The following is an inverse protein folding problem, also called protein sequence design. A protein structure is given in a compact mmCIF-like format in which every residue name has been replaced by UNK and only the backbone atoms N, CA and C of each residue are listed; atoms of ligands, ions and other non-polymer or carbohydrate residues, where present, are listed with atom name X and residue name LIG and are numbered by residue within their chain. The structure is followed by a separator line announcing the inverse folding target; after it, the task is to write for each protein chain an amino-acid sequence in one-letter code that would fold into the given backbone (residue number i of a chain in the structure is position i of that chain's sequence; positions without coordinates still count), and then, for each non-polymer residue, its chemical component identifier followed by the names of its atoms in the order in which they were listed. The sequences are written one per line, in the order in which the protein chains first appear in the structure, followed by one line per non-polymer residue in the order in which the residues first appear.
data_IF_932454243776
#
_entry.id   IF_932454243776
#
_cell.length_a   1.000
_cell.length_b   1.000
_cell.length_c   1.000
_cell.angle_alpha   90.00
_cell.angle_beta   90.00
_cell.angle_gamma   90.00
#
_symmetry.space_group_name_H-M   'P 1'
#
loop_
_entity.id
_entity.type
_entity.pdbx_description
1 polymer ?
#
# COMPACT_ATOMS: atom_id res chain seq x y z
N UNK A 1 -32.39 -53.26 -0.28
CA UNK A 1 -33.46 -52.39 -1.26
C UNK A 1 -33.43 -51.15 -1.41
N UNK A 2 -33.80 -49.80 -2.08
CA UNK A 2 -33.37 -48.84 -2.05
C UNK A 2 -31.55 -48.67 -2.79
N UNK A 3 -31.27 -48.67 -3.63
CA UNK A 3 -31.66 -47.72 -4.80
C UNK A 3 -30.50 -46.67 -4.88
N UNK A 4 -29.15 -46.94 -5.46
CA UNK A 4 -28.46 -45.45 -5.88
C UNK A 4 -29.05 -44.87 -6.93
N UNK A 5 -28.74 -43.28 -7.15
CA UNK A 5 -29.04 -42.29 -8.36
C UNK A 5 -27.82 -41.94 -8.81
N UNK A 6 -27.48 -42.39 -10.20
CA UNK A 6 -26.16 -41.88 -10.65
C UNK A 6 -26.57 -40.61 -11.31
N UNK A 7 -25.35 -40.01 -11.24
CA UNK A 7 -24.89 -38.23 -12.34
C UNK A 7 -24.37 -39.21 -13.52
N UNK A 8 -25.41 -38.61 -14.52
CA UNK A 8 -24.93 -38.53 -15.77
C UNK A 8 -25.02 -36.87 -16.28
N UNK A 9 -24.76 -36.86 -17.78
CA UNK A 9 -24.37 -35.55 -18.25
C UNK A 9 -25.19 -34.82 -19.52
N UNK A 10 -25.58 -33.64 -19.78
CA UNK A 10 -25.95 -33.11 -20.77
C UNK A 10 -26.36 -31.75 -20.25
N UNK A 11 -25.76 -30.52 -21.13
CA UNK A 11 -24.86 -30.62 -22.42
C UNK A 11 -24.67 -28.47 -22.62
N UNK A 12 -23.45 -27.98 -22.25
CA UNK A 12 -23.23 -26.99 -22.33
C UNK A 12 -22.80 -25.71 -23.64
N UNK A 13 -24.12 -25.53 -24.18
CA UNK A 13 -23.97 -24.43 -25.27
C UNK A 13 -25.44 -23.21 -24.42
N UNK A 14 -24.97 -21.85 -24.68
CA UNK A 14 -25.76 -20.26 -24.16
C UNK A 14 -24.94 -19.40 -24.48
N UNK A 15 -25.11 -19.26 -25.37
CA UNK A 15 -24.87 -17.39 -25.56
C UNK A 15 -23.56 -16.95 -25.95
N UNK A 16 -22.74 -16.63 -26.99
CA UNK A 16 -21.88 -15.88 -27.09
C UNK A 16 -22.85 -14.75 -28.19
N UNK A 17 -22.01 -13.50 -27.86
CA UNK A 17 -22.18 -12.17 -28.78
C UNK A 17 -22.47 -12.40 -30.73
N UNK A 18 -22.88 -11.01 -30.99
CA UNK A 18 -21.94 -9.90 -31.14
C UNK A 18 -22.98 -8.42 -31.16
N UNK A 19 -22.61 -7.33 -30.90
CA UNK A 19 -22.72 -6.15 -31.27
C UNK A 19 -21.78 -5.52 -31.65
N UNK A 20 -21.57 -4.98 -33.00
CA UNK A 20 -20.59 -4.66 -34.00
C UNK A 20 -20.96 -2.79 -34.46
N UNK A 21 -20.03 -1.93 -34.93
CA UNK A 21 -19.91 -0.81 -35.24
C UNK A 21 -20.21 0.35 -34.37
N UNK A 22 -20.27 1.61 -34.46
CA UNK A 22 -19.60 2.66 -35.24
C UNK A 22 -18.92 3.78 -34.40
N UNK A 23 -18.04 4.86 -34.72
CA UNK A 23 -17.64 5.03 -36.00
C UNK A 23 -15.85 5.06 -36.17
N UNK A 24 -14.83 5.08 -37.13
CA UNK A 24 -13.29 5.96 -37.03
C UNK A 24 -13.95 7.49 -37.37
N UNK A 25 -13.24 8.37 -36.85
CA UNK A 25 -12.80 9.97 -37.35
C UNK A 25 -11.49 10.13 -37.37
N UNK A 26 -11.01 10.71 -38.56
CA UNK A 26 -9.78 10.54 -38.74
C UNK A 26 -9.35 11.78 -39.73
N UNK A 27 -8.86 12.75 -39.25
CA UNK A 27 -8.22 14.01 -39.80
C UNK A 27 -7.52 14.75 -39.05
N UNK A 28 -5.91 15.42 -38.80
CA UNK A 28 -5.16 15.96 -40.21
C UNK A 28 -5.37 17.51 -39.71
N UNK A 29 -4.40 18.19 -39.78
CA UNK A 29 -3.40 18.33 -40.42
C UNK A 29 -2.19 19.73 -39.82
N UNK A 30 -0.77 19.18 -40.05
CA UNK A 30 0.08 19.68 -40.53
C UNK A 30 -0.08 21.58 -39.88
N UNK A 31 0.92 22.45 -39.35
CA UNK A 31 2.52 22.47 -40.17
C UNK A 31 3.27 23.18 -38.77
N UNK A 32 4.58 22.95 -39.29
CA UNK A 32 5.93 23.81 -38.85
C UNK A 32 6.30 24.56 -37.60
N UNK A 33 8.10 24.59 -37.63
CA UNK A 33 8.50 25.78 -36.65
C UNK A 33 9.17 25.55 -36.09
N UNK A 34 10.10 25.26 -35.23
CA UNK A 34 11.44 25.60 -34.49
C UNK A 34 11.05 27.09 -33.73
N UNK A 35 11.34 26.72 -32.44
CA UNK A 35 12.07 27.38 -31.94
C UNK A 35 12.62 26.83 -30.42
N UNK A 36 14.47 26.60 -30.68
CA UNK A 36 15.00 26.76 -28.60
C UNK A 36 15.39 28.35 -28.71
N UNK A 37 14.57 28.56 -27.36
CA UNK A 37 15.64 29.31 -26.81
C UNK A 37 16.97 29.33 -25.89
N UNK A 38 17.84 29.10 -27.05
CA UNK A 38 19.42 29.77 -26.68
C UNK A 38 19.27 30.68 -25.04
N UNK A 39 20.14 29.87 -24.23
CA UNK A 39 21.00 30.47 -22.70
C UNK A 39 22.01 31.75 -23.67
N UNK A 40 21.76 32.66 -23.23
CA UNK A 40 23.45 33.93 -23.06
C UNK A 40 22.88 34.56 -21.63
N UNK A 41 23.49 34.66 -20.76
CA UNK A 41 23.55 35.50 -19.75
C UNK A 41 23.88 37.29 -19.94
N UNK A 42 22.94 38.06 -18.98
CA UNK A 42 23.04 39.10 -19.02
C UNK A 42 23.61 39.50 -17.15
N UNK A 43 24.81 40.37 -17.18
CA UNK A 43 24.96 40.63 -15.78
C UNK A 43 24.32 41.13 -14.61
N UNK A 44 24.72 41.36 -13.50
CA UNK A 44 24.47 41.47 -12.14
C UNK A 44 23.90 42.87 -12.00
N UNK A 45 22.72 42.93 -11.94
CA UNK A 45 22.00 44.39 -10.65
C UNK A 45 21.48 43.64 -9.50
N UNK A 46 22.77 43.98 -8.61
CA UNK A 46 21.72 44.26 -6.80
C UNK A 46 21.05 44.90 -6.70
N UNK A 47 19.92 44.59 -6.16
CA UNK A 47 19.18 45.26 -5.45
C UNK A 47 18.75 44.65 -4.10
N UNK A 48 18.56 45.28 -3.68
CA UNK A 48 18.78 45.37 -1.56
C UNK A 48 17.67 44.41 -0.90
N UNK A 49 17.76 42.81 -0.43
CA UNK A 49 16.57 42.39 0.42
C UNK A 49 15.84 43.61 1.22
N UNK A 50 14.74 43.59 0.89
CA UNK A 50 13.59 43.87 2.06
C UNK A 50 13.14 42.97 2.66
N UNK A 51 13.24 43.17 3.92
CA UNK A 51 13.09 41.99 5.19
C UNK A 51 11.71 42.03 5.87
N UNK A 52 10.70 41.42 4.35
CA UNK A 52 9.64 40.87 5.10
C UNK A 52 9.97 39.46 5.99
N UNK A 53 10.30 39.34 6.97
CA UNK A 53 10.23 37.95 7.70
C UNK A 53 9.12 37.65 7.92
N UNK A 54 8.42 36.87 7.57
CA UNK A 54 6.83 36.39 8.13
C UNK A 54 7.73 34.91 9.27
N UNK A 55 7.63 35.85 10.37
CA UNK A 55 8.18 35.04 11.30
C UNK A 55 7.04 33.52 12.07
N UNK A 56 7.19 32.08 10.99
CA UNK A 56 6.60 31.49 11.33
C UNK A 56 7.24 30.78 12.03
N UNK A 57 8.01 30.95 13.58
CA UNK A 57 8.60 30.11 14.22
C UNK A 57 7.74 29.92 16.00
N UNK A 58 6.56 29.60 15.73
CA UNK A 58 6.61 28.63 17.32
C UNK A 58 6.33 27.32 17.02
N UNK A 59 7.42 26.38 17.02
CA UNK A 59 7.40 25.12 16.66
C UNK A 59 6.82 24.75 17.70
N UNK A 60 5.19 24.04 17.43
CA UNK A 60 4.34 23.59 18.38
C UNK A 60 5.24 22.29 19.19
N UNK A 61 5.29 22.27 20.10
CA UNK A 61 6.12 20.82 20.64
C UNK A 61 5.37 19.80 20.28
N UNK A 62 6.23 19.12 19.56
CA UNK A 62 5.66 18.19 18.74
C UNK A 62 5.22 17.22 19.73
N UNK A 63 3.67 16.70 19.79
CA UNK A 63 2.86 15.85 21.00
C UNK A 63 3.83 14.28 21.11
N UNK A 64 3.21 14.16 22.33
CA UNK A 64 4.40 12.85 22.85
C UNK A 64 3.80 11.61 22.06
N UNK A 65 4.98 11.02 21.41
CA UNK A 65 5.00 9.91 21.24
C UNK A 65 4.94 10.28 19.19
N UNK A 66 4.90 11.05 18.62
CA UNK A 66 4.92 11.89 17.32
C UNK A 66 6.02 11.84 16.68
N UNK A 67 6.22 11.06 16.44
CA UNK A 67 7.60 10.84 15.05
C UNK A 67 7.67 11.23 14.03
N UNK A 68 8.50 11.97 13.09
CA UNK A 68 8.83 12.56 11.49
C UNK A 68 9.76 11.51 11.10
N UNK A 69 9.59 10.68 10.32
CA UNK A 69 11.11 9.31 9.58
C UNK A 69 11.21 10.13 7.80
N UNK A 70 12.42 9.18 8.36
CA UNK A 70 13.04 9.76 6.98
C UNK A 70 12.53 9.70 5.27
N UNK A 71 11.71 8.21 5.58
CA UNK A 71 10.57 8.05 4.83
C UNK A 71 9.48 9.14 4.68
N UNK A 72 9.42 10.18 4.51
CA UNK A 72 8.47 11.28 4.63
C UNK A 72 7.17 11.10 5.51
N UNK A 73 7.51 9.97 6.63
CA UNK A 73 5.96 9.73 7.13
C UNK A 73 5.90 10.32 8.69
N UNK A 74 4.34 10.29 8.79
CA UNK A 74 3.98 11.16 10.47
C UNK A 74 3.92 9.32 10.97
N UNK A 75 4.68 8.79 12.37
CA UNK A 75 4.39 7.90 12.75
C UNK A 75 3.84 8.86 14.36
N UNK A 76 2.58 8.03 14.81
CA UNK A 76 2.47 8.01 16.22
C UNK A 76 3.10 6.79 16.94
N UNK A 77 4.06 6.30 17.78
CA UNK A 77 4.67 5.74 18.57
C UNK A 77 3.83 5.72 19.99
N UNK A 78 3.38 4.80 20.13
CA UNK A 78 2.61 4.21 21.35
C UNK A 78 3.50 3.71 22.79
N UNK A 79 3.27 3.60 23.62
CA UNK A 79 4.22 2.85 25.06
C UNK A 79 3.09 1.44 25.14
N UNK A 80 3.42 0.09 25.02
CA UNK A 80 2.70 -1.34 25.04
C UNK A 80 2.43 -0.55 26.52
N UNK A 81 2.98 -0.45 27.32
CA UNK A 81 3.05 -0.51 28.78
C UNK A 81 2.38 0.64 29.19
N UNK A 82 1.69 1.68 28.94
CA UNK A 82 1.04 2.70 29.38
C UNK A 82 0.48 3.56 27.73
N UNK A 83 -0.50 2.72 27.30
CA UNK A 83 -1.52 3.65 25.86
C UNK A 83 -1.77 4.80 26.57
N UNK A 84 -1.67 5.44 25.85
CA UNK A 84 -2.41 7.18 25.83
C UNK A 84 -3.45 7.61 24.90
N UNK A 85 -4.39 7.10 24.78
CA UNK A 85 -5.53 7.62 24.26
C UNK A 85 -5.96 8.61 23.65
N UNK A 86 -5.67 9.57 25.11
CA UNK A 86 -5.63 11.36 24.78
C UNK A 86 -4.68 11.58 24.02
N UNK A 87 -3.83 11.04 23.79
CA UNK A 87 -2.50 11.40 23.07
C UNK A 87 -2.71 10.88 21.36
N UNK A 88 -2.93 9.75 21.20
CA UNK A 88 -3.98 9.07 20.35
C UNK A 88 -5.14 9.59 19.56
N UNK A 89 -5.54 10.54 20.13
CA UNK A 89 -7.06 11.41 19.72
C UNK A 89 -6.34 12.65 19.53
N UNK A 90 -5.48 13.43 20.18
CA UNK A 90 -4.83 14.48 19.77
C UNK A 90 -4.22 14.72 18.16
N UNK A 91 -3.63 13.05 18.43
CA UNK A 91 -2.65 13.03 16.74
C UNK A 91 -3.55 12.19 15.83
N UNK A 92 -4.97 12.11 15.93
CA UNK A 92 -6.02 11.84 14.89
C UNK A 92 -6.35 13.50 14.12
N UNK A 93 -6.57 14.15 15.50
CA UNK A 93 -7.35 15.67 15.27
C UNK A 93 -6.30 16.46 14.45
N UNK A 94 -4.93 16.55 14.44
CA UNK A 94 -3.46 17.10 13.58
C UNK A 94 -3.72 16.21 12.35
N UNK A 95 -3.66 15.09 12.27
CA UNK A 95 -3.30 14.04 11.25
C UNK A 95 -4.47 13.41 10.59
N UNK A 96 -5.23 14.04 10.39
CA UNK A 96 -6.93 13.16 9.87
C UNK A 96 -6.41 12.57 8.43
N UNK A 97 -6.54 11.76 8.18
CA UNK A 97 -5.79 11.17 6.68
C UNK A 97 -6.77 11.48 5.40
N UNK A 98 -7.89 11.70 5.53
CA UNK A 98 -8.77 12.69 4.39
C UNK A 98 -8.73 14.52 4.30
N UNK A 99 -7.77 14.71 5.39
CA UNK A 99 -7.74 16.33 5.41
C UNK A 99 -5.67 16.37 5.36
N UNK A 100 -4.77 15.72 5.60
CA UNK A 100 -3.87 15.44 5.36
C UNK A 100 -3.00 15.31 4.35
N UNK A 101 -2.35 16.07 3.32
CA UNK A 101 -2.18 15.74 2.06
C UNK A 101 -0.90 15.23 1.92
N UNK A 102 -0.40 14.63 0.83
CA UNK A 102 0.51 14.39 0.07
C UNK A 102 2.01 15.53 0.19
N UNK A 103 1.79 16.94 0.42
CA UNK A 103 2.75 17.73 0.63
C UNK A 103 3.26 17.81 2.02
N UNK A 104 2.39 17.36 2.59
CA UNK A 104 2.75 17.15 4.03
C UNK A 104 3.96 15.77 4.45
N UNK A 105 3.12 14.75 4.03
CA UNK A 105 3.64 13.42 4.10
C UNK A 105 3.57 12.56 3.08
N UNK A 106 4.25 11.13 3.29
CA UNK A 106 3.41 10.24 1.98
C UNK A 106 2.76 9.37 3.03
N UNK A 107 3.16 8.99 4.30
CA UNK A 107 2.52 8.44 5.12
C UNK A 107 2.06 8.86 6.69
N UNK A 108 1.10 8.19 7.22
CA UNK A 108 0.93 8.86 8.59
C UNK A 108 0.81 7.04 9.13
N UNK A 109 1.18 6.98 9.77
CA UNK A 109 1.42 5.60 11.08
C UNK A 109 1.01 5.46 11.91
N UNK A 110 1.03 4.17 12.67
CA UNK A 110 0.74 3.61 14.18
C UNK A 110 2.02 2.43 14.43
N UNK A 111 2.76 2.96 15.51
CA UNK A 111 3.80 1.40 15.96
C UNK A 111 3.68 1.55 17.62
N UNK A 112 4.35 0.29 17.62
CA UNK A 112 4.42 0.14 19.76
C UNK A 112 5.79 0.72 19.60
N UNK A 113 7.24 1.24 18.56
CA UNK A 113 8.23 1.44 18.66
C UNK A 113 9.00 -0.21 19.22
N UNK A 114 8.29 -1.38 18.46
CA UNK A 114 9.34 -2.20 17.98
C UNK A 114 9.15 -3.37 16.78
N UNK A 115 8.32 -2.57 16.34
CA UNK A 115 8.37 -2.82 14.75
C UNK A 115 9.32 -1.99 13.62
N UNK A 116 9.86 -0.99 14.03
CA UNK A 116 10.64 -0.02 13.12
C UNK A 116 12.16 -0.57 12.65
N UNK A 117 12.11 -2.08 13.45
CA UNK A 117 13.59 -2.85 13.40
C UNK A 117 13.75 -3.26 12.05
N UNK A 118 12.48 -3.48 11.17
CA UNK A 118 12.08 -4.47 10.30
C UNK A 118 11.94 -4.11 8.77
N UNK A 119 12.76 -2.76 8.26
CA UNK A 119 12.83 -2.59 6.75
C UNK A 119 13.65 -3.68 6.70
N UNK A 120 13.57 -4.24 5.58
CA UNK A 120 14.54 -5.48 5.00
C UNK A 120 16.13 -4.76 4.09
N UNK A 121 17.20 -5.37 4.73
CA UNK A 121 18.46 -4.98 4.27
C UNK A 121 18.85 -4.65 2.98
N UNK A 122 18.89 -3.03 2.30
CA UNK A 122 19.01 -3.06 1.01
C UNK A 122 19.79 -4.31 0.04
N UNK A 123 21.07 -4.85 0.80
CA UNK A 123 21.27 -6.24 0.26
C UNK A 123 20.50 -7.50 0.50
N UNK A 124 19.65 -7.32 1.45
CA UNK A 124 18.63 -8.52 1.34
C UNK A 124 17.40 -8.17 0.27
N UNK A 125 16.92 -7.38 -0.13
CA UNK A 125 15.92 -6.81 -1.12
C UNK A 125 16.76 -6.80 -2.62
N UNK A 126 18.23 -6.78 -2.45
CA UNK A 126 18.59 -6.53 -3.38
C UNK A 126 18.79 -8.58 -4.10
N UNK A 127 19.34 -9.22 -3.37
CA UNK A 127 19.58 -10.35 -3.76
C UNK A 127 17.79 -11.20 -3.55
N UNK A 128 17.30 -10.96 -3.04
CA UNK A 128 15.57 -11.28 -3.75
C UNK A 128 15.53 -10.81 -4.92
N UNK A 129 15.92 -9.49 -5.34
CA UNK A 129 15.33 -9.50 -6.78
C UNK A 129 16.18 -10.40 -8.05
N UNK A 130 17.38 -10.24 -7.49
CA UNK A 130 17.99 -10.97 -8.11
C UNK A 130 17.43 -12.65 -8.48
N UNK A 131 17.39 -13.35 -7.50
CA UNK A 131 16.75 -14.63 -7.27
C UNK A 131 15.51 -14.12 -8.37
N UNK A 132 14.96 -13.49 -7.89
CA UNK A 132 13.70 -13.28 -8.93
C UNK A 132 13.26 -13.43 -10.20
N UNK A 133 13.82 -12.58 -10.78
CA UNK A 133 14.68 -12.22 -12.13
C UNK A 133 15.07 -13.34 -12.92
N UNK A 134 16.17 -14.09 -12.14
CA UNK A 134 15.84 -15.90 -12.84
C UNK A 134 14.71 -16.66 -12.59
N UNK A 135 14.00 -16.52 -12.21
CA UNK A 135 12.47 -17.53 -10.93
C UNK A 135 11.57 -16.27 -12.67
N UNK A 136 11.82 -15.68 -12.99
CA UNK A 136 10.62 -14.99 -13.52
C UNK A 136 11.38 -14.92 -14.77
N UNK A 137 12.60 -15.28 -15.55
CA UNK A 137 12.86 -15.34 -16.75
C UNK A 137 12.28 -16.75 -17.47
N UNK A 138 12.23 -17.38 -16.24
CA UNK A 138 11.07 -18.97 -16.66
C UNK A 138 10.29 -19.04 -16.39
N UNK A 139 9.07 -18.03 -16.08
CA UNK A 139 8.18 -17.81 -15.27
C UNK A 139 6.81 -18.50 -16.41
N UNK A 140 7.41 -18.53 -18.12
CA UNK A 140 6.12 -19.27 -19.04
C UNK A 140 7.23 -20.56 -19.45
N UNK A 141 6.53 -21.73 -20.03
CA UNK A 141 6.68 -22.41 -20.22
C UNK A 141 5.05 -23.16 -20.71
N UNK A 142 4.81 -22.84 -22.59
CA UNK A 142 3.79 -23.48 -23.19
C UNK A 142 2.68 -22.62 -23.30
N UNK A 143 3.09 -21.38 -23.03
CA UNK A 143 2.06 -20.26 -23.10
C UNK A 143 1.44 -20.35 -21.50
N UNK A 144 1.63 -21.28 -20.42
CA UNK A 144 1.27 -21.32 -19.05
C UNK A 144 1.97 -20.85 -18.18
N UNK A 145 1.59 -20.20 -17.46
CA UNK A 145 2.45 -19.66 -15.66
C UNK A 145 3.36 -20.62 -14.91
N UNK A 146 3.86 -20.62 -14.64
CA UNK A 146 4.76 -21.38 -13.84
C UNK A 146 5.60 -21.04 -12.74
N UNK A 147 5.57 -19.73 -12.34
CA UNK A 147 5.45 -19.34 -10.86
C UNK A 147 4.40 -19.39 -10.51
N UNK A 148 5.09 -20.27 -9.35
CA UNK A 148 3.84 -20.92 -8.25
C UNK A 148 4.12 -19.91 -6.81
N UNK A 149 2.64 -19.67 -6.41
CA UNK A 149 2.83 -19.37 -4.91
C UNK A 149 4.00 -19.58 -4.21
N UNK A 150 3.74 -21.08 -4.06
CA UNK A 150 4.91 -21.80 -3.19
C UNK A 150 6.38 -21.00 -3.44
N UNK A 151 6.58 -21.03 -4.70
CA UNK A 151 8.16 -20.65 -5.68
C UNK A 151 8.40 -19.09 -4.66
N UNK A 152 7.55 -18.15 -4.97
CA UNK A 152 7.63 -16.67 -4.16
C UNK A 152 7.30 -16.79 -3.03
N UNK A 153 6.59 -17.65 -1.74
CA UNK A 153 6.90 -18.39 -0.50
C UNK A 153 8.52 -18.20 0.35
N UNK A 154 8.34 -19.27 -0.68
CA UNK A 154 10.22 -20.00 -0.62
C UNK A 154 11.14 -18.74 -1.00
N UNK A 155 11.08 -17.57 -1.84
CA UNK A 155 11.88 -17.31 -2.25
C UNK A 155 11.65 -15.88 -1.01
N UNK A 156 10.55 -15.33 -0.69
CA UNK A 156 10.33 -14.26 0.00
C UNK A 156 11.40 -15.17 1.48
N UNK A 157 10.82 -16.41 1.96
CA UNK A 157 11.70 -16.84 3.13
C UNK A 157 12.71 -16.90 3.05
N UNK A 158 13.71 -17.73 1.99
CA UNK A 158 14.95 -17.36 1.61
C UNK A 158 15.96 -16.48 2.23
N UNK A 159 15.08 -14.92 1.69
CA UNK A 159 15.97 -14.00 2.38
C UNK A 159 15.40 -13.04 3.42
N UNK A 160 14.55 -13.27 4.34
CA UNK A 160 14.26 -13.17 5.33
C UNK A 160 12.79 -11.65 5.34
N UNK A 161 12.22 -12.21 3.77
CA UNK A 161 11.32 -10.51 3.58
C UNK A 161 10.02 -11.54 4.06
N UNK A 162 9.23 -12.10 5.46
CA UNK A 162 8.29 -12.53 5.34
C UNK A 162 7.23 -11.76 6.06
N UNK A 163 7.36 -10.33 6.20
CA UNK A 163 6.09 -9.33 6.99
C UNK A 163 5.00 -9.10 5.32
N UNK A 164 3.73 -9.00 5.59
CA UNK A 164 2.93 -8.41 4.47
C UNK A 164 2.35 -7.42 5.53
N UNK A 165 0.83 -7.37 4.77
CA UNK A 165 -0.23 -6.55 5.32
C UNK A 165 -1.46 -6.92 4.81
N UNK A 166 -2.71 -6.45 5.60
CA UNK A 166 -3.66 -6.71 4.99
C UNK A 166 -4.19 -5.18 4.20
N UNK A 167 -4.34 -5.32 3.45
CA UNK A 167 -4.62 -3.64 2.61
C UNK A 167 -6.27 -3.79 2.60
N UNK A 168 -6.74 -2.42 2.59
CA UNK A 168 -7.95 -1.60 2.93
C UNK A 168 -8.25 -0.45 2.33
N UNK A 169 -9.07 -0.66 1.09
CA UNK A 169 -9.18 0.66 0.44
C UNK A 169 -10.33 1.33 1.25
N UNK A 170 -10.18 2.38 1.43
CA UNK A 170 -11.21 3.63 1.34
C UNK A 170 -11.73 5.08 1.15
N UNK A 171 -12.69 5.68 0.58
CA UNK A 171 -13.53 6.90 0.30
C UNK A 171 -12.60 7.81 1.25
N UNK A 172 -12.62 8.94 0.81
CA UNK A 172 -12.12 10.00 2.07
C UNK A 172 -12.82 10.42 2.86
N UNK A 173 -14.51 9.75 2.52
CA UNK A 173 -15.53 10.17 3.87
C UNK A 173 -15.42 9.30 4.50
N UNK A 174 -15.06 7.75 4.68
CA UNK A 174 -15.09 7.08 5.63
C UNK A 174 -13.38 6.62 6.25
N UNK A 175 -12.41 7.49 5.52
CA UNK A 175 -11.09 6.99 6.00
C UNK A 175 -10.82 7.21 7.42
N UNK A 176 -10.98 8.72 7.85
CA UNK A 176 -10.81 8.80 9.27
C UNK A 176 -11.61 8.16 9.98
N UNK A 177 -12.24 7.61 9.90
CA UNK A 177 -13.20 6.92 10.92
C UNK A 177 -12.32 5.37 11.14
N UNK A 178 -12.06 5.21 9.94
CA UNK A 178 -11.33 3.17 9.43
C UNK A 178 -10.15 3.24 10.27
N UNK A 179 -9.46 4.74 10.09
CA UNK A 179 -8.08 4.99 10.83
C UNK A 179 -8.32 5.23 12.54
N UNK A 180 -9.17 5.45 12.74
CA UNK A 180 -9.09 5.59 14.00
C UNK A 180 -9.79 4.41 14.58
N UNK A 181 -10.01 3.61 14.07
CA UNK A 181 -10.91 2.08 14.54
C UNK A 181 -9.48 1.52 14.37
N UNK A 182 -8.95 1.21 13.63
CA UNK A 182 -7.15 0.77 12.94
C UNK A 182 -5.81 1.08 14.11
N UNK A 183 -6.05 2.18 14.85
CA UNK A 183 -4.99 2.43 15.37
C UNK A 183 -5.55 2.09 17.40
N UNK A 184 -7.06 2.36 17.19
CA UNK A 184 -7.39 2.19 18.78
C UNK A 184 -6.98 0.73 19.04
N UNK A 185 -7.51 -0.07 17.59
CA UNK A 185 -6.72 -1.88 18.10
C UNK A 185 -5.68 -1.93 17.98
N UNK A 186 -4.54 -1.88 17.14
CA UNK A 186 -3.30 -1.63 17.31
C UNK A 186 -2.99 -1.10 19.03
N UNK A 187 -3.31 -0.26 19.78
CA UNK A 187 -3.08 -0.28 20.97
C UNK A 187 -3.12 -0.60 22.35
N UNK A 188 -4.91 -1.24 21.71
CA UNK A 188 -5.27 -2.35 22.67
C UNK A 188 -4.89 -3.32 22.51
N UNK A 189 -4.51 -3.98 21.31
CA UNK A 189 -3.46 -5.45 21.20
C UNK A 189 -1.88 -5.60 21.60
N UNK A 190 -1.87 -4.02 21.68
CA UNK A 190 -0.30 -3.78 22.19
C UNK A 190 0.54 -3.68 21.06
N UNK A 191 -0.01 -4.50 20.04
CA UNK A 191 1.08 -4.95 19.00
C UNK A 191 0.48 -4.70 17.41
N UNK A 192 1.53 -4.30 16.37
CA UNK A 192 1.11 -4.24 15.03
C UNK A 192 1.62 -3.01 14.58
N UNK A 193 1.76 -2.56 13.02
CA UNK A 193 2.08 -1.32 12.99
C UNK A 193 1.12 -1.04 11.46
N UNK A 194 0.47 -0.29 11.47
CA UNK A 194 -0.06 0.07 10.65
C UNK A 194 0.13 1.69 9.53
N UNK A 195 -0.94 1.59 8.87
CA UNK A 195 0.04 2.63 8.05
C UNK A 195 -1.37 3.22 7.15
N UNK A 196 -2.05 4.58 6.96
CA UNK A 196 -2.66 4.83 5.72
C UNK A 196 -1.92 6.07 5.17
N UNK A 197 -2.35 5.57 3.96
CA UNK A 197 -2.20 7.29 2.79
C UNK A 197 -3.02 8.25 3.47
N UNK A 198 -2.30 9.72 3.24
CA UNK A 198 -2.99 11.12 3.27
C UNK A 198 -3.41 11.02 1.85
N UNK A 199 -4.61 11.82 1.80
CA UNK A 199 -5.50 12.65 0.89
C UNK A 199 -4.46 13.07 -0.38
N UNK A 200 -4.32 12.37 -1.61
CA UNK A 200 -3.87 12.55 -2.94
C UNK A 200 -4.69 13.47 -4.16
N UNK A 201 -5.52 13.88 -3.34
CA UNK A 201 -6.51 14.63 -4.60
C UNK A 201 -7.66 13.86 -4.99
N UNK A 202 -7.35 12.53 -5.00
CA UNK A 202 -8.62 11.52 -5.21
C UNK A 202 -9.19 10.58 -3.76
N UNK A 203 -10.36 10.60 -4.02
CA UNK A 203 -11.63 10.04 -3.31
C UNK A 203 -11.07 8.09 -3.22
N UNK A 204 -9.84 7.90 -3.16
CA UNK A 204 -9.18 6.65 -2.40
C UNK A 204 -8.02 6.61 -2.03
N UNK A 205 -8.35 6.18 -0.42
CA UNK A 205 -7.39 6.08 0.62
C UNK A 205 -7.09 4.72 0.40
N UNK A 206 -5.93 3.97 1.42
CA UNK A 206 -5.54 2.68 1.56
C UNK A 206 -4.73 2.81 3.12
N UNK A 207 -5.38 2.03 3.78
CA UNK A 207 -5.39 1.47 5.23
C UNK A 207 -4.61 0.24 5.22
N UNK A 208 -3.20 0.05 5.77
CA UNK A 208 -2.49 -1.23 6.07
C UNK A 208 -2.08 -1.71 6.73
N UNK A 209 -2.54 -2.50 7.24
CA UNK A 209 -2.31 -3.30 9.10
C UNK A 209 -1.14 -4.37 8.72
N UNK A 210 0.29 -4.50 9.58
CA UNK A 210 0.99 -5.44 8.94
C UNK A 210 1.31 -6.65 10.24
N UNK A 211 1.63 -7.77 8.95
CA UNK A 211 1.62 -9.48 10.16
C UNK A 211 3.74 -9.34 9.92
N UNK A 212 3.65 -9.76 11.22
CA UNK A 212 5.38 -9.96 10.76
C UNK A 212 5.64 -11.04 9.91
N UNK A 213 5.08 -11.71 9.81
CA UNK A 213 5.20 -13.34 9.49
C UNK A 213 3.59 -13.74 8.36
N UNK A 214 4.03 -13.81 7.21
CA UNK A 214 2.80 -14.67 6.19
C UNK A 214 2.62 -16.19 6.47
N UNK A 215 4.22 -17.05 7.31
CA UNK A 215 3.71 -18.10 7.30
C UNK A 215 2.84 -18.53 8.18
N UNK A 216 3.13 -17.73 9.35
CA UNK A 216 2.03 -17.59 10.59
C UNK A 216 0.49 -16.77 10.68
N UNK A 217 -0.02 -18.53 9.28
CA UNK A 217 -1.11 -18.53 9.39
C UNK A 217 -2.64 -18.01 10.12
N UNK A 218 -2.45 -18.29 11.42
CA UNK A 218 -3.28 -18.17 12.45
C UNK A 218 -3.28 -16.73 13.03
N UNK A 219 -2.19 -15.90 12.55
CA UNK A 219 -1.61 -14.64 12.76
C UNK A 219 -2.29 -13.55 12.19
N UNK A 220 -2.18 -14.47 10.41
CA UNK A 220 -2.57 -13.57 9.35
C UNK A 220 -4.40 -13.71 9.72
N UNK A 221 -4.50 -14.71 9.89
CA UNK A 221 -5.90 -14.66 9.96
C UNK A 221 -6.89 -14.12 10.75
N UNK A 222 -6.17 -14.37 12.63
CA UNK A 222 -6.27 -13.69 14.00
C UNK A 222 -6.31 -11.83 13.47
N UNK A 223 -5.75 -11.11 12.79
CA UNK A 223 -5.94 -9.99 12.16
C UNK A 223 -7.13 -9.77 11.52
N UNK A 224 -6.93 -10.49 10.38
CA UNK A 224 -8.17 -10.21 9.13
C UNK A 224 -9.56 -10.28 10.14
N UNK A 225 -9.81 -11.66 11.01
CA UNK A 225 -11.08 -11.16 11.80
C UNK A 225 -11.54 -10.04 12.95
N UNK A 226 -10.30 -9.44 13.77
CA UNK A 226 -10.23 -8.50 14.10
C UNK A 226 -10.80 -7.46 13.30
N UNK A 227 -10.36 -7.11 12.26
CA UNK A 227 -10.78 -5.97 11.36
C UNK A 227 -11.91 -6.17 10.85
N UNK A 228 -12.89 -7.56 10.82
CA UNK A 228 -14.28 -7.72 11.26
C UNK A 228 -15.01 -7.31 12.16
N UNK A 229 -14.30 -6.97 13.18
CA UNK A 229 -14.95 -6.89 14.29
C UNK A 229 -14.66 -5.66 14.80
N UNK A 230 -13.98 -4.85 14.18
CA UNK A 230 -14.40 -3.40 13.85
C UNK A 230 -15.14 -2.66 13.18
N UNK A 231 -15.48 -3.87 12.35
CA UNK A 231 -16.50 -3.02 11.51
C UNK A 231 -16.14 -3.54 9.63
N UNK A 232 -14.97 -3.68 9.29
CA UNK A 232 -14.55 -3.82 8.17
C UNK A 232 -15.02 -5.38 7.36
N UNK A 233 -15.74 -5.65 6.91
CA UNK A 233 -16.62 -6.80 6.99
C UNK A 233 -16.40 -6.59 5.08
N UNK A 234 -15.54 -6.17 4.38
CA UNK A 234 -15.78 -6.39 2.83
C UNK A 234 -14.89 -7.40 2.11
N UNK A 235 -14.69 -7.62 1.52
CA UNK A 235 -13.36 -8.66 0.98
C UNK A 235 -11.84 -7.43 0.77
N UNK A 236 -11.53 -7.89 1.18
CA UNK A 236 -9.60 -7.44 1.14
C UNK A 236 -8.47 -8.76 0.97
N UNK A 237 -7.28 -8.08 0.30
CA UNK A 237 -6.29 -8.82 0.47
C UNK A 237 -5.09 -8.76 1.47
N UNK A 238 -4.68 -10.05 1.73
CA UNK A 238 -3.00 -9.53 2.24
C UNK A 238 -2.00 -9.85 1.61
N UNK A 239 -1.44 -8.49 1.29
CA UNK A 239 0.34 -8.97 0.40
C UNK A 239 1.17 -8.74 1.15
N UNK A 240 2.00 -9.69 1.03
CA UNK A 240 3.48 -9.86 1.04
C UNK A 240 4.34 -8.58 0.73
N UNK A 241 5.57 -8.50 1.41
CA UNK A 241 5.99 -7.12 1.27
C UNK A 241 6.97 -7.73 0.46
N UNK A 242 7.68 -8.91 0.42
CA UNK A 242 8.19 -9.29 -1.16
C UNK A 242 7.29 -8.86 -2.28
N UNK A 243 6.33 -9.27 -2.67
CA UNK A 243 5.33 -8.67 -3.53
C UNK A 243 5.31 -7.38 -3.97
N UNK A 244 5.35 -6.75 -2.66
CA UNK A 244 5.36 -5.05 -3.32
C UNK A 244 7.05 -4.65 -3.42
N UNK A 245 8.08 -5.14 -3.44
CA UNK A 245 9.41 -5.08 -3.30
C UNK A 245 9.61 -5.43 -4.89
N UNK A 246 8.71 -6.82 -5.34
CA UNK A 246 9.25 -7.09 -6.38
C UNK A 246 8.61 -6.62 -7.96
N UNK A 247 7.75 -5.01 -7.28
CA UNK A 247 6.56 -4.72 -8.01
C UNK A 247 5.88 -5.57 -8.73
N UNK A 248 5.41 -6.85 -8.18
CA UNK A 248 4.09 -7.54 -7.87
C UNK A 248 2.59 -6.64 -7.55
N UNK A 249 2.12 -6.22 -8.53
CA UNK A 249 0.94 -5.41 -8.03
C UNK A 249 0.13 -5.68 -9.44
N UNK A 250 -1.14 -5.63 -9.48
CA UNK A 250 -2.45 -5.50 -10.45
C UNK A 250 -2.42 -5.35 -11.28
N UNK A 251 -2.58 -6.69 -12.64
CA UNK A 251 -1.90 -6.58 -14.42
C UNK A 251 -0.32 -6.91 -14.11
N UNK A 252 0.14 -7.32 -13.34
CA UNK A 252 1.57 -7.36 -13.31
C UNK A 252 1.77 -8.29 -15.28
N UNK A 253 3.27 -8.47 -15.54
CA UNK A 253 3.57 -8.96 -16.56
C UNK A 253 3.92 -10.52 -16.33
N UNK A 254 3.82 -10.87 -14.99
CA UNK A 254 3.91 -12.36 -14.58
C UNK A 254 2.41 -12.97 -14.53
N UNK A 255 1.48 -12.41 -14.42
CA UNK A 255 -0.06 -12.87 -14.43
C UNK A 255 -0.24 -13.05 -12.81
N UNK A 256 0.52 -13.07 -11.75
CA UNK A 256 0.50 -13.75 -10.61
C UNK A 256 -0.36 -12.57 -9.77
N UNK A 257 -1.33 -13.53 -8.80
CA UNK A 257 -2.18 -12.64 -8.36
C UNK A 257 -1.35 -11.86 -6.77
N UNK A 258 -1.91 -10.70 -6.85
CA UNK A 258 -0.76 -9.59 -6.03
C UNK A 258 -1.16 -9.65 -4.95
N UNK A 259 -1.94 -10.38 -4.26
CA UNK A 259 -2.54 -11.00 -2.75
C UNK A 259 -2.01 -12.62 -2.41
N UNK A 260 -1.37 -12.81 -1.57
CA UNK A 260 -0.55 -13.73 -1.36
C UNK A 260 -1.88 -14.69 -0.70
N UNK A 261 -2.85 -14.05 0.85
CA UNK A 261 -3.94 -14.80 0.88
C UNK A 261 -5.48 -13.35 0.81
N UNK A 262 -6.75 -13.51 0.22
CA UNK A 262 -7.54 -13.07 -0.04
C UNK A 262 -9.38 -13.66 0.20
N UNK A 263 -10.20 -13.09 0.38
CA UNK A 263 -11.35 -13.36 0.14
C UNK A 263 -12.18 -13.48 -0.74
#
# INVERSE_FOLDING_TARGET
MLQAFSYENADPLGLIEPLSRMHLNRNGSHNDASNEPSFTPLPYMTFAANESICSFSVAQPVAPGVIFTHDKSICYEFRPQNPDFDALSNFMCNFSPGKTTSLVCDWISIDNGTTHARSPSPLSVAAMKASFEELASAHRRDGNITLTVASLDELARRHGITAGKWMMFCTTGEVDMVWEKVARFCMEEMKGYARVSPNKGDDQHVVSVYVEDFEKYSEVMRVREALKEIGFNRPIGFKMDAYTLLGIYRKNPWGINCNRYYE
#
